data_IF_042228646475
#
_entry.id   IF_042228646475
#
_cell.length_a   1.000
_cell.length_b   1.000
_cell.length_c   1.000
_cell.angle_alpha   90.00
_cell.angle_beta   90.00
_cell.angle_gamma   90.00
#
_symmetry.space_group_name_H-M   'P 1'
#
loop_
_entity.id
_entity.type
_entity.pdbx_description
1 polymer ?
#
# COMPACT_ATOMS: atom_id res chain seq x y z
N UNK A 1 13.62 -5.23 36.93
CA UNK A 1 12.91 -5.95 36.20
C UNK A 1 11.99 -5.08 35.18
N UNK A 2 11.67 -6.27 34.82
CA UNK A 2 11.87 -6.38 33.08
C UNK A 2 11.21 -6.29 32.60
N UNK A 3 12.08 -5.77 30.89
CA UNK A 3 11.42 -4.86 29.59
C UNK A 3 10.50 -6.04 28.88
N UNK A 4 9.33 -5.28 28.54
CA UNK A 4 8.21 -5.92 27.68
C UNK A 4 8.94 -5.38 26.67
N UNK A 5 9.67 -6.45 25.44
CA UNK A 5 10.05 -6.77 24.16
C UNK A 5 8.29 -6.65 23.65
N UNK A 6 8.09 -5.70 22.77
CA UNK A 6 6.74 -5.96 22.44
C UNK A 6 7.23 -6.62 21.25
N UNK A 7 6.40 -7.72 20.50
CA UNK A 7 6.80 -8.37 19.81
C UNK A 7 6.16 -8.21 18.33
N UNK A 8 7.23 -7.61 17.44
CA UNK A 8 7.04 -7.31 16.23
C UNK A 8 6.29 -8.32 15.14
N UNK A 9 4.80 -7.97 15.11
CA UNK A 9 4.00 -8.89 14.54
C UNK A 9 4.54 -9.08 13.37
N UNK A 10 4.97 -10.34 12.70
CA UNK A 10 5.57 -11.34 11.82
C UNK A 10 4.43 -10.81 10.30
N UNK A 11 4.63 -10.29 9.43
CA UNK A 11 3.28 -9.92 8.52
C UNK A 11 3.74 -10.21 7.71
N UNK A 12 3.96 -11.58 7.43
CA UNK A 12 4.21 -12.60 5.96
C UNK A 12 3.01 -13.87 6.67
N UNK A 13 2.25 -14.17 6.48
CA UNK A 13 0.75 -15.08 6.78
C UNK A 13 0.40 -15.55 5.53
N UNK A 14 1.43 -16.49 4.94
CA UNK A 14 1.01 -17.21 3.57
C UNK A 14 -0.94 -17.11 3.73
N UNK A 15 -1.53 -16.79 2.68
CA UNK A 15 -2.81 -17.32 2.46
C UNK A 15 -2.93 -19.16 2.50
N UNK A 16 -3.81 -19.73 2.97
CA UNK A 16 -4.60 -20.89 2.44
C UNK A 16 -4.61 -20.91 0.80
N UNK A 17 -5.02 -22.15 0.43
CA UNK A 17 -5.76 -21.87 -0.92
C UNK A 17 -7.17 -21.58 -1.11
N UNK A 18 -7.91 -21.93 0.20
CA UNK A 18 -9.49 -21.31 0.28
C UNK A 18 -9.64 -19.85 0.58
N UNK A 19 -8.44 -19.23 0.87
CA UNK A 19 -8.61 -18.06 1.70
C UNK A 19 -8.81 -17.13 0.01
N UNK A 20 -7.26 -17.47 -0.34
CA UNK A 20 -7.32 -17.29 -1.62
C UNK A 20 -8.26 -16.87 -2.71
N UNK A 21 -9.03 -18.31 -2.74
CA UNK A 21 -10.29 -18.58 -3.31
C UNK A 21 -11.40 -17.45 -2.78
N UNK A 22 -11.26 -17.03 -1.54
CA UNK A 22 -12.29 -16.07 -0.98
C UNK A 22 -12.18 -14.77 -1.85
N UNK A 23 -10.51 -14.28 -0.87
CA UNK A 23 -10.32 -13.45 -1.65
C UNK A 23 -10.36 -12.70 -3.12
N UNK A 24 -10.60 -14.01 -4.38
CA UNK A 24 -10.67 -13.44 -5.89
C UNK A 24 -12.14 -13.59 -5.80
N UNK A 25 -13.24 -14.08 -5.17
CA UNK A 25 -14.89 -13.84 -4.70
C UNK A 25 -14.60 -12.58 -4.77
N UNK A 26 -14.25 -12.03 -3.30
CA UNK A 26 -14.38 -10.85 -2.88
C UNK A 26 -14.09 -9.80 -3.77
N UNK A 27 -12.82 -9.66 -4.76
CA UNK A 27 -12.70 -9.04 -5.38
C UNK A 27 -12.83 -8.43 -6.64
N UNK A 28 -13.69 -9.99 -7.12
CA UNK A 28 -14.78 -9.63 -8.64
C UNK A 28 -16.01 -9.13 -8.00
N UNK A 29 -16.27 -9.25 -7.22
CA UNK A 29 -17.64 -8.68 -6.89
C UNK A 29 -17.45 -6.88 -6.31
N UNK A 30 -16.38 -7.01 -5.60
CA UNK A 30 -16.06 -5.22 -5.88
C UNK A 30 -15.82 -4.74 -7.09
N UNK A 31 -15.06 -5.69 -8.06
CA UNK A 31 -14.71 -5.01 -9.56
C UNK A 31 -16.40 -4.85 -10.35
N UNK A 32 -17.07 -5.84 -9.89
CA UNK A 32 -18.25 -6.03 -11.03
C UNK A 32 -19.47 -4.72 -10.30
N UNK A 33 -19.77 -4.33 -9.23
CA UNK A 33 -19.97 -3.35 -8.73
C UNK A 33 -19.46 -1.97 -8.66
N UNK A 34 -17.96 -1.88 -9.37
CA UNK A 34 -17.35 -0.83 -9.09
C UNK A 34 -16.84 0.01 -7.83
N UNK A 35 -16.86 -0.96 -6.76
CA UNK A 35 -16.26 -0.61 -5.54
C UNK A 35 -14.72 -0.27 -6.21
N UNK A 36 -14.13 -1.56 -6.46
CA UNK A 36 -12.89 -1.72 -6.23
C UNK A 36 -12.26 -0.13 -7.36
N UNK A 37 -12.37 0.38 -8.31
CA UNK A 37 -11.87 1.57 -8.70
C UNK A 37 -12.35 2.98 -7.76
N UNK A 38 -13.65 3.10 -7.31
CA UNK A 38 -13.86 3.79 -6.71
C UNK A 38 -12.69 3.82 -5.76
N UNK A 39 -12.72 2.54 -4.77
CA UNK A 39 -11.80 2.82 -3.89
C UNK A 39 -10.37 2.81 -4.19
N UNK A 40 -9.87 2.30 -5.22
CA UNK A 40 -8.30 3.06 -5.66
C UNK A 40 -8.77 4.43 -5.89
N UNK A 41 -9.23 5.09 -6.73
CA UNK A 41 -9.46 6.47 -6.79
C UNK A 41 -9.24 7.02 -5.45
N UNK A 42 -10.26 6.59 -4.45
CA UNK A 42 -10.07 7.34 -3.12
C UNK A 42 -9.18 7.44 -2.55
N UNK A 43 -8.26 5.98 -2.62
CA UNK A 43 -6.59 6.22 -1.87
C UNK A 43 -5.77 7.02 -2.70
N UNK A 44 -5.74 7.09 -4.26
CA UNK A 44 -5.17 8.11 -4.56
C UNK A 44 -4.93 9.54 -4.75
N UNK A 45 -6.15 10.07 -4.21
CA UNK A 45 -6.48 11.33 -4.19
C UNK A 45 -6.52 11.82 -2.83
N UNK A 46 -5.91 10.81 -1.90
CA UNK A 46 -5.90 10.71 -0.08
C UNK A 46 -4.38 11.08 -0.05
N UNK A 47 -4.01 9.72 -0.88
CA UNK A 47 -2.02 10.07 -0.90
C UNK A 47 -1.41 11.22 -1.87
N UNK A 48 -2.41 11.37 -2.60
CA UNK A 48 -2.04 13.17 -3.45
C UNK A 48 -1.99 14.14 -2.68
N UNK A 49 -3.08 14.47 -1.67
CA UNK A 49 -3.53 15.55 -1.04
C UNK A 49 -2.42 15.61 0.69
N UNK A 50 -1.53 14.06 0.96
CA UNK A 50 -0.50 14.27 1.55
C UNK A 50 0.73 14.12 1.16
N UNK A 51 0.63 15.58 1.91
CA UNK A 51 2.17 16.53 1.48
C UNK A 51 3.36 15.87 1.86
N UNK A 52 3.18 15.29 2.89
CA UNK A 52 4.42 14.17 3.71
C UNK A 52 4.42 13.27 2.91
N UNK A 53 3.86 11.94 2.68
CA UNK A 53 3.93 11.13 1.72
C UNK A 53 4.43 11.49 0.70
N UNK A 54 4.23 12.52 -0.44
CA UNK A 54 3.98 13.08 -1.62
C UNK A 54 5.91 13.05 -1.64
N UNK A 55 6.27 14.27 -1.23
CA UNK A 55 7.38 14.58 -0.51
C UNK A 55 8.62 13.49 -0.06
N UNK A 56 7.92 12.63 0.71
CA UNK A 56 8.86 11.30 0.90
C UNK A 56 9.15 10.71 -0.59
N UNK A 57 8.07 10.35 -1.45
CA UNK A 57 8.38 9.71 -2.33
C UNK A 57 9.26 10.44 -3.51
N UNK A 58 8.96 12.15 -3.52
CA UNK A 58 9.53 12.60 -4.54
C UNK A 58 11.35 12.98 -3.88
N UNK A 59 11.76 12.54 -2.75
CA UNK A 59 12.67 12.78 -2.26
C UNK A 59 13.40 11.12 -1.96
N UNK A 60 12.81 10.11 -1.98
CA UNK A 60 13.12 8.94 -1.95
C UNK A 60 13.59 8.69 -3.91
N UNK A 61 12.62 9.26 -4.69
CA UNK A 61 12.94 9.02 -6.11
C UNK A 61 14.40 9.93 -6.39
N UNK A 62 14.87 11.44 -6.02
CA UNK A 62 15.81 12.05 -5.95
C UNK A 62 17.01 11.05 -5.80
N UNK A 63 16.99 9.89 -4.72
CA UNK A 63 18.18 9.78 -4.18
C UNK A 63 18.52 8.54 -4.46
N UNK A 64 17.49 7.83 -5.28
CA UNK A 64 17.43 6.40 -6.33
C UNK A 64 18.20 6.84 -7.53
N UNK A 65 17.84 8.15 -7.72
CA UNK A 65 18.73 8.80 -9.35
C UNK A 65 19.77 8.85 -8.87
N UNK A 66 20.00 10.10 -7.83
CA UNK A 66 21.48 10.34 -8.03
C UNK A 66 22.13 8.99 -7.16
N UNK A 67 22.07 8.14 -6.19
CA UNK A 67 22.66 6.91 -6.18
C UNK A 67 23.04 6.07 -7.29
N UNK A 68 22.68 6.30 -8.00
CA UNK A 68 22.96 5.44 -9.58
C UNK A 68 23.57 6.38 -10.31
N UNK A 69 23.57 7.33 -10.24
CA UNK A 69 24.50 8.21 -11.14
C UNK A 69 24.13 8.89 -12.23
N UNK A 70 22.71 9.35 -11.91
CA UNK A 70 22.06 10.49 -12.37
C UNK A 70 21.02 9.46 -13.46
N UNK A 71 20.02 10.32 -14.11
CA UNK A 71 18.64 9.90 -14.41
C UNK A 71 19.01 8.98 -16.30
N UNK A 72 19.93 9.36 -16.61
CA UNK A 72 20.49 8.20 -17.89
C UNK A 72 20.75 6.92 -17.72
N UNK A 73 21.37 6.54 -16.15
CA UNK A 73 21.45 5.63 -15.79
C UNK A 73 20.82 4.77 -14.82
N UNK A 74 19.39 5.08 -14.85
CA UNK A 74 18.79 3.82 -14.17
C UNK A 74 17.36 4.28 -14.91
N UNK A 75 17.21 2.42 -14.89
CA UNK A 75 15.63 2.23 -15.72
C UNK A 75 14.38 2.69 -15.30
N UNK A 76 13.65 2.85 -15.53
CA UNK A 76 12.08 2.99 -14.95
C UNK A 76 11.93 1.89 -14.25
N UNK A 77 12.13 0.91 -14.62
CA UNK A 77 11.93 -0.37 -13.66
C UNK A 77 12.41 -0.83 -12.35
N UNK A 78 13.50 -0.29 -12.65
CA UNK A 78 14.92 -0.03 -10.98
C UNK A 78 14.35 0.81 -10.39
N UNK A 79 13.93 1.91 -10.88
CA UNK A 79 13.38 3.00 -9.92
C UNK A 79 12.11 2.64 -9.52
N UNK A 80 10.78 2.14 -10.12
CA UNK A 80 10.24 1.57 -9.70
C UNK A 80 9.85 0.59 -8.74
N UNK A 81 11.15 -0.39 -9.00
CA UNK A 81 10.99 -1.36 -7.88
C UNK A 81 11.32 -1.19 -6.46
N UNK A 82 12.36 0.28 -6.27
CA UNK A 82 13.12 0.91 -5.49
C UNK A 82 11.73 1.85 -4.16
N UNK A 83 11.14 2.53 -5.38
CA UNK A 83 10.10 2.94 -4.66
C UNK A 83 8.67 2.28 -4.44
N UNK A 84 8.14 0.97 -4.83
CA UNK A 84 7.06 0.39 -4.39
C UNK A 84 7.34 -0.25 -3.18
N UNK A 85 8.78 -0.24 -2.74
CA UNK A 85 8.90 -0.89 -1.63
C UNK A 85 8.51 0.33 -0.49
N UNK A 86 9.49 1.13 -0.87
CA UNK A 86 8.96 3.01 -0.01
C UNK A 86 7.79 3.13 0.29
N UNK A 87 7.07 3.49 -1.33
CA UNK A 87 5.37 3.76 -1.15
C UNK A 87 4.57 2.85 -0.35
N UNK A 88 5.19 1.55 -0.35
CA UNK A 88 3.75 0.55 0.31
C UNK A 88 3.61 1.01 1.90
N UNK A 89 5.55 0.83 1.75
CA UNK A 89 5.68 1.22 3.98
C UNK A 89 5.55 2.22 4.37
N UNK A 90 5.79 3.62 3.83
CA UNK A 90 5.18 4.99 3.84
C UNK A 90 3.65 5.33 4.06
N UNK A 91 2.92 4.61 3.35
CA UNK A 91 1.24 5.15 3.96
C UNK A 91 0.93 5.29 4.74
N UNK A 92 0.19 6.11 5.18
CA UNK A 92 0.12 6.71 6.45
C UNK A 92 -1.17 6.14 6.87
N UNK A 93 -0.95 5.51 8.61
CA UNK A 93 -1.60 4.36 9.00
C UNK A 93 -3.27 5.33 9.11
N UNK A 94 -3.80 6.22 9.24
CA UNK A 94 -4.71 6.92 9.05
C UNK A 94 -5.11 6.85 7.79
N UNK A 95 -4.89 6.56 6.78
CA UNK A 95 -5.33 6.66 5.21
C UNK A 95 -5.53 5.16 5.15
N UNK A 96 -4.58 4.12 5.58
CA UNK A 96 -4.94 2.76 5.81
C UNK A 96 -6.33 2.44 6.92
N UNK A 97 -6.20 2.98 7.52
CA UNK A 97 -7.32 2.82 8.18
C UNK A 97 -8.44 3.09 7.54
N UNK A 98 -8.74 4.10 7.51
CA UNK A 98 -10.18 4.94 6.49
C UNK A 98 -10.17 3.75 5.24
N UNK A 99 -8.96 3.69 4.21
CA UNK A 99 -9.55 2.42 3.30
C UNK A 99 -9.89 1.19 3.32
N UNK A 100 -9.36 0.64 4.91
CA UNK A 100 -9.58 -0.70 4.84
C UNK A 100 -11.15 -0.89 5.69
N UNK A 101 -11.67 0.48 6.32
CA UNK A 101 -12.57 0.77 7.05
C UNK A 101 -14.27 0.70 5.53
N UNK A 102 -13.73 1.28 4.00
CA UNK A 102 -14.43 1.28 3.36
C UNK A 102 -14.32 0.00 2.54
N UNK A 103 -12.92 -0.69 2.83
CA UNK A 103 -13.22 -2.36 1.79
C UNK A 103 -13.85 -3.11 2.52
N UNK A 104 -14.07 -3.59 4.12
CA UNK A 104 -14.88 -3.92 4.89
C UNK A 104 -16.27 -3.62 4.69
N UNK A 105 -16.63 -2.51 4.38
CA UNK A 105 -18.16 -2.04 4.61
C UNK A 105 -18.32 -2.43 3.33
N UNK A 106 -17.71 -2.66 2.37
CA UNK A 106 -18.09 -2.96 0.79
C UNK A 106 -18.63 -4.25 0.78
N UNK A 107 -17.60 -5.30 1.51
CA UNK A 107 -17.26 -6.50 1.78
C UNK A 107 -18.12 -7.54 2.75
N UNK A 108 -19.08 -6.11 3.32
CA UNK A 108 -20.41 -6.41 4.17
C UNK A 108 -19.97 -7.01 5.36
N UNK A 109 -17.97 -7.20 5.71
CA UNK A 109 -17.64 -7.90 6.95
C UNK A 109 -17.86 -6.76 8.18
N UNK A 110 -18.58 -6.41 8.72
CA UNK A 110 -19.19 -5.87 9.55
C UNK A 110 -18.06 -5.94 10.93
N UNK A 111 -17.66 -5.25 11.83
CA UNK A 111 -16.36 -5.36 12.87
C UNK A 111 -16.84 -6.09 13.37
#
# INVERSE_FOLDING_TARGET
MPETRDKTRDTNKRLTNDEVKERNVLLKKMDENGDYIRIKHDLYAKLLQDDAWRERMLQQTRECVHRRGGVAQITFSELSRTLIQTGSSTVPESTKGEIMKQIRSVCRIDP
#
